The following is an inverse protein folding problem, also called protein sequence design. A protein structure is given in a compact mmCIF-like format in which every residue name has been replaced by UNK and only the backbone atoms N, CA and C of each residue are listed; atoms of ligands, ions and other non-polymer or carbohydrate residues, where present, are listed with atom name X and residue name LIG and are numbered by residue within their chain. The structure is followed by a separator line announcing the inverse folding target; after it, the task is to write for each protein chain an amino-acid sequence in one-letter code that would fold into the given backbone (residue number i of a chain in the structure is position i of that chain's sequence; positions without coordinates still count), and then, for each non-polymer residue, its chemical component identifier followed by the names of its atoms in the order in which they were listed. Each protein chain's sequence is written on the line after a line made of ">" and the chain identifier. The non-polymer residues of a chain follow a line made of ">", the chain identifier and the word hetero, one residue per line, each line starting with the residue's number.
data_IF_750572153293
#
_entry.id   IF_750572153293
#
_cell.length_a   1.000
_cell.length_b   1.000
_cell.length_c   1.000
_cell.angle_alpha   90.00
_cell.angle_beta   90.00
_cell.angle_gamma   90.00
#
_symmetry.space_group_name_H-M   'P 1'
#
loop_
_entity.id
_entity.type
_entity.pdbx_description
1 polymer ?
#
# COMPACT_ATOMS: atom_id res chain seq x y z
N UNK A 1 -10.40 -8.98 13.86
CA UNK A 1 -10.37 -8.04 13.21
C UNK A 1 -11.44 -8.42 11.63
N UNK A 2 -12.60 -8.74 11.94
CA UNK A 2 -13.64 -8.96 11.06
C UNK A 2 -14.42 -8.00 10.32
N UNK A 3 -14.27 -8.05 8.99
CA UNK A 3 -15.03 -6.77 8.14
C UNK A 3 -14.33 -5.54 7.65
N UNK A 4 -13.49 -5.48 7.71
CA UNK A 4 -12.68 -4.36 7.02
C UNK A 4 -12.82 -4.14 4.84
N UNK A 5 -14.04 -4.64 4.79
CA UNK A 5 -14.16 -4.04 3.29
C UNK A 5 -13.76 -2.92 2.78
N UNK A 6 -12.31 -3.01 2.04
CA UNK A 6 -11.69 -1.40 1.48
C UNK A 6 -12.67 -1.06 0.39
N UNK A 7 -12.89 -0.19 0.13
CA UNK A 7 -14.06 0.40 -0.96
C UNK A 7 -12.99 1.17 -1.64
N UNK A 8 -12.47 0.54 -3.02
CA UNK A 8 -11.51 1.28 -4.05
C UNK A 8 -12.38 1.01 -5.04
N UNK A 9 -12.02 1.56 -6.53
CA UNK A 9 -11.86 1.50 -7.57
C UNK A 9 -10.77 1.16 -8.10
N UNK A 10 -10.58 0.27 -9.22
CA UNK A 10 -9.73 -0.08 -10.28
C UNK A 10 -9.00 1.26 -10.36
N UNK A 11 -7.23 1.27 -10.33
CA UNK A 11 -6.15 2.54 -10.27
C UNK A 11 -6.09 3.43 -9.54
N UNK A 12 -6.79 3.27 -8.32
CA UNK A 12 -6.59 3.92 -7.28
C UNK A 12 -5.61 2.98 -6.35
N UNK A 13 -4.87 4.19 -5.59
CA UNK A 13 -3.04 3.73 -4.60
C UNK A 13 -3.81 3.99 -2.87
N UNK A 14 -3.50 3.18 -2.20
CA UNK A 14 -3.24 3.26 -1.03
C UNK A 14 -1.65 4.10 -0.20
N UNK A 15 -1.46 5.19 0.12
CA UNK A 15 -0.79 5.55 0.87
C UNK A 15 0.15 4.68 2.37
N UNK A 16 1.18 4.47 2.21
CA UNK A 16 1.68 3.70 3.50
C UNK A 16 2.26 5.30 4.55
N UNK A 17 2.55 5.00 5.46
CA UNK A 17 3.34 6.09 6.24
C UNK A 17 4.51 5.37 7.04
N UNK A 18 5.79 5.68 7.07
CA UNK A 18 7.31 4.93 7.33
C UNK A 18 7.93 6.44 8.26
N UNK A 19 8.45 6.22 9.35
CA UNK A 19 9.06 6.79 10.08
C UNK A 19 10.84 6.49 9.88
N UNK A 20 11.52 7.71 9.84
CA UNK A 20 12.73 7.37 9.97
C UNK A 20 13.47 8.62 10.10
N UNK A 21 14.65 8.79 10.35
CA UNK A 21 15.73 9.75 11.13
C UNK A 21 15.39 11.24 10.24
N UNK A 22 14.53 11.09 9.56
CA UNK A 22 13.74 12.42 8.71
C UNK A 22 12.34 12.84 8.75
N UNK A 23 11.77 12.04 9.75
CA UNK A 23 10.87 12.15 10.51
C UNK A 23 9.79 11.25 9.62
N UNK A 24 8.37 11.41 9.71
CA UNK A 24 6.97 11.26 8.82
C UNK A 24 7.38 11.20 7.27
N UNK A 25 7.54 9.86 6.98
CA UNK A 25 7.58 9.73 5.17
C UNK A 25 6.50 8.90 4.68
N UNK A 26 5.53 9.73 3.39
CA UNK A 26 4.91 8.78 2.94
C UNK A 26 5.03 8.58 1.65
N UNK A 27 4.86 7.33 1.08
CA UNK A 27 4.86 6.80 -0.04
C UNK A 27 3.28 5.68 -0.50
N UNK A 28 3.01 5.94 -2.06
CA UNK A 28 2.04 6.02 -2.34
C UNK A 28 2.33 4.40 -3.38
N UNK A 29 1.36 3.23 -3.27
CA UNK A 29 1.90 2.17 -3.97
C UNK A 29 0.19 1.85 -4.57
N UNK A 30 0.27 1.95 -6.01
CA UNK A 30 -0.96 1.14 -6.82
C UNK A 30 -1.27 0.06 -5.84
N UNK A 31 -2.91 -0.06 -6.22
CA UNK A 31 -3.55 -1.34 -5.84
C UNK A 31 -3.20 -2.03 -7.51
N UNK A 32 -3.04 -3.52 -6.88
CA UNK A 32 -3.16 -4.51 -7.75
C UNK A 32 -4.22 -5.11 -8.05
N UNK A 33 -5.17 -5.86 -6.85
CA UNK A 33 -5.97 -6.52 -6.76
C UNK A 33 -7.65 -5.91 -7.98
N UNK A 34 -8.31 -6.72 -8.29
CA UNK A 34 -9.47 -5.78 -9.10
C UNK A 34 -10.97 -5.42 -7.76
N UNK A 35 -11.00 -4.80 -7.33
CA UNK A 35 -12.20 -4.43 -6.21
C UNK A 35 -13.45 -5.02 -6.38
N UNK A 36 -13.36 -6.15 -7.63
CA UNK A 36 -15.07 -7.09 -8.03
C UNK A 36 -14.89 -8.37 -7.63
N UNK A 37 -13.85 -8.54 -7.99
CA UNK A 37 -13.56 -10.26 -7.40
C UNK A 37 -12.19 -10.79 -6.59
N UNK A 38 -11.70 -9.65 -5.79
CA UNK A 38 -10.50 -10.20 -4.98
C UNK A 38 -10.79 -9.47 -3.64
N UNK A 39 -10.59 -10.45 -2.64
CA UNK A 39 -11.38 -10.08 -1.22
C UNK A 39 -9.96 -9.78 -0.31
N UNK A 40 -8.68 -9.65 -0.52
CA UNK A 40 -8.14 -9.15 -0.13
C UNK A 40 -7.09 -7.86 -0.89
N UNK A 41 -6.75 -7.01 -0.08
CA UNK A 41 -5.92 -5.79 -0.36
C UNK A 41 -4.32 -6.08 -0.69
N UNK A 42 -4.07 -5.75 -1.74
CA UNK A 42 -2.72 -6.32 -1.97
C UNK A 42 -2.30 -4.97 -3.25
N UNK A 43 -0.67 -4.80 -3.14
CA UNK A 43 -0.05 -4.12 -3.82
C UNK A 43 1.74 -4.51 -4.43
N UNK A 44 2.42 -4.53 -5.41
CA UNK A 44 3.38 -4.72 -5.59
C UNK A 44 4.27 -3.73 -5.46
N UNK A 45 5.28 -4.32 -4.77
CA UNK A 45 6.80 -3.65 -4.35
C UNK A 45 8.03 -3.37 -5.82
N UNK A 46 8.03 -2.63 -6.03
CA UNK A 46 9.42 -2.80 -6.98
C UNK A 46 10.78 -2.92 -5.95
N UNK A 47 11.83 -3.54 -6.33
CA UNK A 47 12.91 -3.50 -5.20
C UNK A 47 14.41 -2.40 -6.23
N UNK A 48 13.91 -1.16 -6.09
CA UNK A 48 15.08 -0.86 -6.85
C UNK A 48 16.88 -0.37 -5.37
N UNK A 49 17.69 -0.36 -6.17
CA UNK A 49 18.94 -0.29 -5.28
C UNK A 49 19.04 0.85 -3.82
N UNK A 50 18.41 1.69 -3.83
CA UNK A 50 18.47 3.04 -3.29
C UNK A 50 16.86 2.96 -2.52
N UNK A 51 15.95 1.98 -2.60
CA UNK A 51 14.72 2.06 -1.96
C UNK A 51 14.54 1.78 -0.80
N UNK A 52 14.72 2.48 0.39
CA UNK A 52 14.73 2.58 1.53
C UNK A 52 13.46 2.06 2.01
N UNK A 53 12.55 2.49 1.46
CA UNK A 53 10.98 1.60 2.09
C UNK A 53 10.52 0.17 1.32
N UNK A 54 11.44 -0.09 0.08
CA UNK A 54 10.31 -1.56 -0.95
C UNK A 54 11.93 -2.20 0.19
N UNK A 55 12.87 -1.79 0.87
CA UNK A 55 13.96 -2.81 1.53
C UNK A 55 13.17 -2.73 2.25
N UNK A 56 12.51 -2.06 3.17
CA UNK A 56 11.60 -2.36 4.91
C UNK A 56 10.62 -2.94 4.69
N UNK A 57 9.83 -3.08 3.30
CA UNK A 57 8.55 -3.49 2.84
C UNK A 57 9.17 -5.21 2.84
N UNK A 58 10.29 -5.67 2.12
CA UNK A 58 10.70 -6.89 1.29
C UNK A 58 11.27 -7.43 2.25
N UNK A 59 11.94 -6.74 3.02
CA UNK A 59 12.83 -7.39 4.56
C UNK A 59 12.62 -7.75 5.75
N UNK A 60 12.05 -6.67 5.80
CA UNK A 60 11.23 -6.16 7.34
C UNK A 60 9.70 -6.47 7.70
N UNK A 61 8.96 -6.62 6.85
CA UNK A 61 8.02 -6.53 6.87
C UNK A 61 7.40 -8.69 6.94
N UNK A 62 6.70 -8.67 7.67
CA UNK A 62 6.12 -10.34 7.39
C UNK A 62 4.94 -10.40 8.12
N UNK A 63 4.53 -11.98 7.89
CA UNK A 63 2.68 -11.95 8.58
C UNK A 63 2.62 -11.20 9.76
N UNK A 64 0.96 -10.78 9.98
CA UNK A 64 0.93 -10.19 10.83
C UNK A 64 1.67 -8.63 11.49
N UNK A 65 2.69 -8.36 10.52
CA UNK A 65 3.15 -6.80 10.78
C UNK A 65 1.67 -5.81 10.33
N UNK A 66 1.72 -4.74 11.02
CA UNK A 66 0.64 -3.71 11.29
C UNK A 66 1.58 -2.39 10.28
N UNK A 67 0.55 -2.06 9.58
CA UNK A 67 1.61 -0.95 8.53
C UNK A 67 0.79 0.43 8.58
N UNK A 68 0.67 1.12 8.55
CA UNK A 68 0.07 2.73 9.27
C UNK A 68 -0.16 3.35 7.49
N UNK A 69 -1.27 4.20 7.08
CA UNK A 69 -1.83 3.88 6.38
C UNK A 69 -2.57 5.29 6.14
N UNK A 70 -1.98 6.55 5.36
CA UNK A 70 -3.53 7.36 5.48
C UNK A 70 -4.74 7.33 4.14
N UNK A 71 -4.87 6.07 3.71
CA UNK A 71 -6.04 5.81 3.38
C UNK A 71 -5.58 5.24 2.04
N UNK A 72 -6.91 4.69 1.11
CA UNK A 72 -7.10 4.85 -0.01
C UNK A 72 -7.12 6.20 -1.08
N UNK A 73 -6.37 6.48 -2.06
CA UNK A 73 -6.69 7.41 -2.80
C UNK A 73 -6.61 7.25 -4.39
N UNK A 74 -7.09 8.35 -5.49
CA UNK A 74 -6.53 8.69 -6.82
C UNK A 74 -7.91 8.72 -7.36
N UNK A 75 -7.30 9.24 -8.61
CA UNK A 75 -8.58 9.58 -9.56
C UNK A 75 -8.20 9.16 -11.34
N UNK A 76 -7.72 8.06 -11.20
CA UNK A 76 -7.01 7.43 -12.16
C UNK A 76 -8.25 6.44 -12.31
N UNK A 77 -9.26 6.52 -12.69
CA UNK A 77 -10.19 5.03 -13.13
C UNK A 77 -11.19 5.06 -14.12
N UNK A 78 -11.62 3.92 -14.39
CA UNK A 78 -12.88 4.41 -15.76
C UNK A 78 -13.79 5.22 -15.86
N UNK A 79 -13.66 6.11 -16.88
CA UNK A 79 -15.22 6.76 -17.14
C UNK A 79 -16.32 5.67 -16.64
#
# INVERSE_FOLDING_TARGET
>A
MEGWKSVYRSGQFITLVFYNYLGEQRRSFSLSPSPYTDDFLSFTVKKPDNGEFSRQLIYKTAEGAVLETTGISGYFVLP
#
